data_IF_647149405689
#
_entry.id   IF_647149405689
#
_cell.length_a   1.000
_cell.length_b   1.000
_cell.length_c   1.000
_cell.angle_alpha   90.00
_cell.angle_beta   90.00
_cell.angle_gamma   90.00
#
_symmetry.space_group_name_H-M   'P 1'
#
loop_
_entity.id
_entity.type
_entity.pdbx_description
1 polymer ?
#
# COMPACT_ATOMS: atom_id res chain seq x y z
N UNK A 1 23.79 -9.64 -4.97
CA UNK A 1 22.61 -9.34 -4.16
C UNK A 1 21.69 -8.84 -5.36
N UNK A 2 20.10 -8.01 -5.73
CA UNK A 2 19.24 -7.62 -6.63
C UNK A 2 19.30 -6.41 -5.59
N UNK A 3 20.09 -4.96 -6.18
CA UNK A 3 19.36 -3.90 -5.81
C UNK A 3 17.46 -3.74 -6.09
N UNK A 4 16.96 -3.96 -4.75
CA UNK A 4 15.56 -3.56 -5.40
C UNK A 4 14.69 -2.19 -5.15
N UNK A 5 15.54 -1.32 -5.86
CA UNK A 5 15.34 0.30 -6.09
C UNK A 5 14.02 0.22 -6.73
N UNK A 6 13.16 1.30 -6.28
CA UNK A 6 11.70 1.53 -6.46
C UNK A 6 11.60 2.96 -6.61
N UNK A 7 10.72 3.63 -7.30
CA UNK A 7 10.58 5.17 -7.52
C UNK A 7 8.65 4.87 -6.49
N UNK A 8 9.16 5.64 -5.29
CA UNK A 8 7.80 5.96 -4.84
C UNK A 8 7.76 7.59 -4.75
N UNK A 9 6.29 7.90 -4.64
CA UNK A 9 5.46 9.32 -4.24
C UNK A 9 6.11 10.11 -3.12
N UNK A 10 6.69 11.15 -2.90
CA UNK A 10 7.11 11.88 -1.67
C UNK A 10 6.04 11.88 -1.04
N UNK A 11 6.91 12.22 0.38
CA UNK A 11 5.92 12.15 1.65
C UNK A 11 5.19 13.78 1.47
N UNK A 12 3.62 13.73 1.62
CA UNK A 12 2.70 14.57 1.65
C UNK A 12 2.49 15.31 0.50
N UNK A 13 2.37 14.33 -0.59
CA UNK A 13 2.32 14.72 -2.13
C UNK A 13 0.84 14.49 -2.49
N UNK A 14 -0.08 13.74 -1.26
CA UNK A 14 -1.47 13.68 -1.21
C UNK A 14 -2.40 14.84 -1.81
N UNK A 15 -1.50 15.97 -1.68
CA UNK A 15 -2.05 17.55 -1.67
C UNK A 15 -2.33 17.98 -3.33
N UNK A 16 -1.55 17.45 -3.94
CA UNK A 16 -1.02 17.67 -5.48
C UNK A 16 -1.99 16.96 -6.63
N UNK A 17 -2.26 17.43 -7.15
CA UNK A 17 -3.67 16.98 -7.84
C UNK A 17 -2.83 16.52 -9.12
N UNK A 18 -1.47 16.93 -9.29
CA UNK A 18 -0.81 16.31 -10.30
C UNK A 18 1.25 16.16 -10.11
N UNK A 19 1.47 14.76 -10.33
CA UNK A 19 2.87 14.62 -9.22
C UNK A 19 3.57 14.84 -10.78
N UNK A 20 4.95 15.61 -10.30
CA UNK A 20 5.73 15.90 -11.49
C UNK A 20 7.00 15.00 -11.11
N UNK A 21 8.02 14.90 -11.58
CA UNK A 21 9.22 14.37 -11.55
C UNK A 21 9.72 14.42 -9.98
N UNK A 22 9.64 16.30 -10.04
CA UNK A 22 10.08 16.26 -8.54
C UNK A 22 9.25 16.19 -7.02
N UNK A 23 8.04 15.92 -7.41
CA UNK A 23 7.53 14.99 -6.53
C UNK A 23 7.85 13.17 -6.23
N UNK A 24 8.78 12.87 -6.43
CA UNK A 24 9.41 11.10 -6.57
C UNK A 24 10.43 11.29 -5.59
N UNK A 25 10.77 10.26 -5.53
CA UNK A 25 11.77 9.84 -4.70
C UNK A 25 12.48 7.93 -5.45
N UNK A 26 13.42 8.39 -5.67
CA UNK A 26 13.92 6.60 -5.72
C UNK A 26 14.41 6.33 -4.42
N UNK A 27 13.75 5.05 -3.61
CA UNK A 27 14.53 4.40 -2.73
C UNK A 27 15.53 3.24 -2.92
N UNK A 28 16.83 3.69 -2.82
CA UNK A 28 17.65 2.98 -3.19
C UNK A 28 18.15 1.93 -2.34
N UNK A 29 17.72 1.90 -1.20
CA UNK A 29 17.90 0.41 -0.22
C UNK A 29 16.82 0.86 1.11
N UNK A 30 16.24 -0.36 1.74
CA UNK A 30 15.35 -0.58 3.21
C UNK A 30 15.86 -1.69 3.79
N UNK A 31 16.33 -1.37 4.95
CA UNK A 31 16.59 -2.39 6.59
C UNK A 31 15.36 -2.34 6.91
N UNK A 32 14.68 -2.95 7.00
CA UNK A 32 13.03 -3.30 7.81
C UNK A 32 13.13 -3.43 9.35
N UNK A 33 14.43 -3.94 9.29
CA UNK A 33 14.88 -4.51 11.15
C UNK A 33 15.54 -3.15 11.54
N UNK A 34 16.13 -2.49 10.91
CA UNK A 34 16.75 -1.14 11.63
C UNK A 34 16.01 -0.08 11.42
N UNK A 35 14.85 -0.97 10.68
CA UNK A 35 13.94 0.54 10.78
C UNK A 35 14.63 1.85 9.42
N UNK A 36 15.03 2.08 8.84
CA UNK A 36 15.90 2.90 8.04
C UNK A 36 15.84 2.45 6.69
N UNK A 37 15.99 3.54 5.89
CA UNK A 37 15.81 3.51 4.49
C UNK A 37 16.77 4.52 3.80
N UNK A 38 17.14 4.74 2.35
CA UNK A 38 17.98 5.47 1.85
C UNK A 38 17.97 5.55 0.57
N UNK A 39 17.10 7.20 -0.12
CA UNK A 39 16.52 7.44 -0.99
C UNK A 39 17.31 8.54 -1.74
N UNK A 40 17.40 8.62 -2.66
CA UNK A 40 18.06 9.67 -4.11
C UNK A 40 16.51 10.64 -4.27
N UNK A 41 16.56 11.83 -4.93
CA UNK A 41 15.87 12.58 -5.45
C UNK A 41 15.67 13.68 -4.62
N UNK A 42 15.07 14.70 -5.28
CA UNK A 42 14.45 16.39 -4.45
C UNK A 42 13.44 16.53 -4.13
N UNK A 43 13.06 15.09 -2.75
CA UNK A 43 12.09 14.98 -2.10
C UNK A 43 12.47 13.89 -1.11
N UNK A 44 12.01 13.69 0.47
CA UNK A 44 11.65 12.54 0.97
C UNK A 44 10.92 11.34 0.60
N UNK A 45 11.28 10.33 0.71
CA UNK A 45 10.41 9.22 -0.38
C UNK A 45 9.17 9.50 1.08
N UNK A 46 7.86 8.48 0.50
CA UNK A 46 6.84 8.61 1.47
C UNK A 46 7.05 7.28 2.94
N UNK A 47 6.51 7.87 3.94
CA UNK A 47 6.79 7.01 4.74
C UNK A 47 6.30 5.75 5.02
N UNK A 48 5.46 5.70 3.60
CA UNK A 48 5.06 3.84 3.43
C UNK A 48 6.30 3.23 2.43
N UNK A 49 7.25 4.02 1.75
CA UNK A 49 8.50 2.91 1.23
C UNK A 49 8.75 1.71 2.13
N UNK A 50 8.71 1.41 3.53
CA UNK A 50 8.97 -0.20 4.03
C UNK A 50 7.61 -0.91 3.49
N UNK A 51 6.90 -0.32 3.48
CA UNK A 51 5.09 -1.12 3.30
C UNK A 51 5.30 -1.50 1.75
N UNK A 52 6.22 -1.05 0.79
CA UNK A 52 5.85 -1.22 -0.41
C UNK A 52 7.11 -1.97 -0.57
N UNK A 53 8.49 -1.93 -0.45
CA UNK A 53 9.71 -2.58 -0.46
C UNK A 53 8.95 -3.96 0.24
N UNK A 54 8.08 -4.04 1.08
CA UNK A 54 7.72 -5.57 1.70
C UNK A 54 6.66 -6.04 0.69
N UNK A 55 5.90 -5.46 0.04
CA UNK A 55 5.62 -6.20 -1.31
C UNK A 55 6.14 -7.04 -2.39
N UNK A 56 7.52 -5.85 -2.68
CA UNK A 56 8.06 -6.16 -3.75
C UNK A 56 9.03 -7.26 -3.41
N UNK A 57 9.26 -7.39 -2.16
CA UNK A 57 10.56 -8.61 -1.51
C UNK A 57 9.46 -10.10 -1.68
N UNK A 58 8.22 -9.60 -0.93
CA UNK A 58 7.56 -11.02 -0.95
C UNK A 58 6.95 -11.44 -2.74
N UNK A 59 6.52 -10.53 -3.39
CA UNK A 59 6.54 -10.61 -4.58
C UNK A 59 6.96 -10.35 -5.49
N UNK A 60 8.32 -10.75 -6.46
CA UNK A 60 9.26 -10.68 -6.65
C UNK A 60 8.15 -10.15 -8.69
N UNK A 61 6.93 -10.45 -8.47
CA UNK A 61 6.31 -10.45 -9.98
C UNK A 61 5.80 -9.09 -10.02
N UNK A 62 5.32 -8.41 -8.80
CA UNK A 62 4.93 -7.01 -8.60
C UNK A 62 5.76 -5.75 -9.13
N UNK A 63 5.39 -4.77 -10.00
CA UNK A 63 5.76 -3.52 -10.64
C UNK A 63 4.81 -2.47 -10.39
N UNK A 64 3.74 -2.44 -9.84
CA UNK A 64 3.11 -1.67 -8.77
C UNK A 64 2.51 -1.44 -7.69
N UNK A 65 2.78 -0.73 -6.55
CA UNK A 65 2.09 -0.71 -5.62
C UNK A 65 1.33 0.53 -5.42
N UNK A 66 -0.16 0.52 -4.94
CA UNK A 66 -0.96 1.55 -4.85
C UNK A 66 -1.09 2.13 -3.46
N UNK A 67 -1.10 2.79 -2.63
CA UNK A 67 -1.23 2.93 -1.60
C UNK A 67 -2.19 4.35 -1.45
N UNK A 68 -3.62 4.01 -0.60
CA UNK A 68 -4.51 5.38 -0.59
C UNK A 68 -5.06 5.55 0.55
N UNK A 69 -5.91 6.78 0.99
CA UNK A 69 -6.90 6.64 2.31
C UNK A 69 -7.75 6.72 1.99
N UNK A 70 -8.84 6.10 2.26
CA UNK A 70 -10.36 6.35 2.10
C UNK A 70 -11.18 5.60 2.98
N UNK A 71 -11.43 6.28 4.40
CA UNK A 71 -12.40 6.04 5.43
C UNK A 71 -13.46 4.91 5.36
N UNK A 72 -14.60 5.36 4.09
CA UNK A 72 -15.42 4.81 3.61
C UNK A 72 -15.14 2.91 3.25
N UNK A 73 -14.29 3.06 2.14
CA UNK A 73 -14.21 2.12 1.66
C UNK A 73 -13.29 1.18 2.56
N UNK A 74 -12.02 1.79 3.54
CA UNK A 74 -11.37 0.85 4.46
C UNK A 74 -12.49 0.16 5.75
N UNK A 75 -13.23 0.79 5.83
CA UNK A 75 -14.33 0.23 6.92
C UNK A 75 -15.11 -0.73 6.59
N UNK A 76 -15.58 -0.59 5.26
CA UNK A 76 -16.21 -1.88 4.20
C UNK A 76 -15.17 -2.59 3.90
N UNK A 77 -14.40 -2.70 4.04
CA UNK A 77 -13.48 -4.11 3.40
C UNK A 77 -12.28 -4.43 4.61
N UNK A 78 -12.68 -3.63 6.45
CA UNK A 78 -12.06 -4.35 7.33
C UNK A 78 -12.22 -5.54 7.55
N UNK A 79 -11.18 -6.29 7.66
CA UNK A 79 -11.63 -8.04 7.77
C UNK A 79 -12.41 -8.71 6.71
N UNK A 80 -12.43 -8.00 5.86
CA UNK A 80 -13.50 -8.75 4.60
C UNK A 80 -12.17 -9.32 3.24
N UNK A 81 -11.31 -8.56 3.60
CA UNK A 81 -9.37 -8.47 2.82
C UNK A 81 -8.60 -9.00 4.20
N UNK A 82 -7.48 -9.35 3.47
CA UNK A 82 -6.15 -9.98 4.50
C UNK A 82 -5.94 -7.98 5.17
N UNK A 83 -5.79 -7.92 6.32
CA UNK A 83 -6.13 -7.33 7.17
C UNK A 83 -4.58 -7.32 8.30
N UNK A 84 -3.77 -6.06 8.20
CA UNK A 84 -2.65 -5.99 9.45
C UNK A 84 -3.20 -6.16 10.70
N UNK A 85 -2.00 -6.61 11.60
CA UNK A 85 -2.52 -6.73 12.80
C UNK A 85 -2.54 -5.06 13.44
N UNK A 86 -3.95 -4.96 14.18
CA UNK A 86 -3.78 -3.71 15.10
C UNK A 86 -3.15 -3.07 15.37
N UNK A 87 -1.87 -3.96 16.05
CA UNK A 87 -0.78 -3.31 17.08
C UNK A 87 0.42 -2.61 16.11
N UNK A 88 0.45 -3.28 15.01
CA UNK A 88 1.08 -2.69 13.72
C UNK A 88 1.37 -1.54 13.63
N UNK A 89 2.36 0.05 14.16
CA UNK A 89 2.24 0.94 13.59
C UNK A 89 2.69 1.54 11.94
N UNK A 90 1.96 2.64 11.64
CA UNK A 90 2.15 2.92 10.27
C UNK A 90 3.77 3.50 10.30
N UNK A 91 4.76 3.17 9.42
CA UNK A 91 6.44 3.18 9.06
C UNK A 91 6.69 2.36 9.94
N UNK A 92 6.81 0.80 10.40
CA UNK A 92 7.53 0.60 11.48
C UNK A 92 7.96 -0.69 10.84
N UNK A 93 8.61 -1.65 11.82
CA UNK A 93 9.11 -3.04 11.30
C UNK A 93 7.98 -3.57 11.36
N UNK A 94 7.26 -3.33 12.16
CA UNK A 94 6.31 -4.33 12.91
C UNK A 94 5.02 -4.39 11.88
N UNK A 95 4.74 -3.04 10.84
CA UNK A 95 4.20 -3.58 9.91
C UNK A 95 4.31 -3.85 8.79
N UNK A 96 5.81 -4.19 8.00
CA UNK A 96 6.68 -4.67 7.36
C UNK A 96 6.24 -6.08 7.77
N UNK A 97 6.43 -6.72 9.24
CA UNK A 97 6.44 -8.27 9.22
C UNK A 97 4.86 -8.55 9.44
N UNK A 98 4.09 -7.49 10.08
CA UNK A 98 2.40 -7.96 9.46
C UNK A 98 2.14 -8.12 8.05
N UNK A 99 2.43 -7.15 7.03
CA UNK A 99 2.43 -7.36 5.69
C UNK A 99 3.10 -8.90 5.07
N UNK A 100 4.07 -9.29 5.91
CA UNK A 100 5.07 -10.32 5.69
C UNK A 100 3.90 -11.37 5.64
N UNK A 101 3.50 -11.38 6.86
CA UNK A 101 3.21 -12.39 7.60
C UNK A 101 1.42 -12.68 6.42
N UNK A 102 0.72 -11.87 6.35
CA UNK A 102 -0.58 -11.89 5.41
C UNK A 102 -0.04 -12.49 4.03
N UNK A 103 0.73 -12.24 3.86
CA UNK A 103 1.51 -12.39 2.47
C UNK A 103 1.82 -14.01 2.21
N UNK A 104 1.98 -14.35 3.54
CA UNK A 104 2.10 -16.33 3.75
C UNK A 104 0.92 -17.02 4.02
N UNK A 105 0.03 -15.92 5.00
CA UNK A 105 -0.92 -17.04 5.76
C UNK A 105 -2.44 -16.68 4.75
N UNK A 106 -2.43 -15.85 3.67
CA UNK A 106 -3.74 -15.34 2.96
C UNK A 106 -3.81 -15.40 1.83
N UNK A 107 -4.80 -15.30 1.23
CA UNK A 107 -5.05 -15.03 0.09
C UNK A 107 -4.65 -13.69 -0.79
N UNK A 108 -3.41 -13.05 0.27
CA UNK A 108 -3.31 -11.77 -0.11
C UNK A 108 -2.87 -11.39 -1.71
N UNK A 109 -1.90 -12.78 -1.80
CA UNK A 109 -1.28 -12.59 -3.56
C UNK A 109 -2.11 -12.74 -4.32
N UNK A 110 -2.95 -13.29 -4.17
CA UNK A 110 -4.26 -13.53 -5.79
C UNK A 110 -5.10 -12.41 -5.12
N UNK A 111 -5.54 -11.90 -3.79
CA UNK A 111 -6.72 -10.89 -4.01
C UNK A 111 -5.92 -9.43 -4.38
N UNK A 112 -4.56 -9.29 -4.36
CA UNK A 112 -3.95 -7.77 -4.48
C UNK A 112 -4.36 -7.06 -3.71
N UNK A 113 -5.16 -6.87 -2.61
CA UNK A 113 -5.56 -6.32 -1.41
C UNK A 113 -5.34 -6.34 -0.12
N UNK A 114 -4.92 -4.93 0.54
CA UNK A 114 -4.92 -5.37 2.12
C UNK A 114 -5.30 -4.46 2.52
N UNK A 115 -5.89 -4.17 4.06
CA UNK A 115 -6.23 -2.85 4.71
C UNK A 115 -5.27 -3.02 5.77
N UNK A 116 -4.96 -1.72 6.28
CA UNK A 116 -4.26 -1.42 7.54
C UNK A 116 -5.14 -1.60 8.87
N UNK A 117 -5.38 -2.23 9.76
CA UNK A 117 -6.32 -2.13 11.00
C UNK A 117 -5.19 -0.99 12.02
N UNK A 118 -4.15 -0.96 12.40
CA UNK A 118 -3.31 -0.12 12.88
C UNK A 118 -3.24 1.23 12.07
N UNK A 119 -3.76 1.53 11.44
CA UNK A 119 -3.70 2.95 10.29
C UNK A 119 -5.50 2.78 10.06
N UNK A 120 -5.91 3.55 10.46
CA UNK A 120 -7.83 3.76 9.92
C UNK A 120 -7.22 4.77 8.82
N UNK A 121 -7.88 3.85 7.62
CA UNK A 121 -8.33 4.68 6.25
C UNK A 121 -7.26 4.12 5.57
N UNK A 122 -6.39 3.25 5.93
CA UNK A 122 -5.12 2.84 4.67
C UNK A 122 -5.70 2.06 4.20
N UNK A 123 -5.31 1.67 2.87
CA UNK A 123 -5.83 1.06 1.90
C UNK A 123 -4.34 0.31 1.05
N UNK A 124 -4.16 -0.69 0.49
CA UNK A 124 -3.08 -0.81 -0.78
C UNK A 124 -3.78 -1.70 -1.22
N UNK A 125 -3.17 -1.56 -2.98
CA UNK A 125 -3.51 -2.73 -3.83
C UNK A 125 -1.87 -2.69 -4.41
N UNK A 126 -2.02 -4.08 -5.08
CA UNK A 126 -0.76 -4.64 -5.92
C UNK A 126 -0.61 -5.08 -7.57
N UNK A 127 -0.28 -5.29 -8.25
CA UNK A 127 -0.03 -6.08 -9.70
C UNK A 127 1.59 -5.99 -10.34
N UNK A 128 1.56 -6.69 -11.87
CA UNK A 128 2.22 -6.19 -12.47
C UNK A 128 2.64 -5.51 -12.81
N UNK A 129 1.67 -4.23 -12.97
CA UNK A 129 1.71 -3.08 -13.00
C UNK A 129 1.01 -2.33 -12.15
N UNK A 130 1.09 -0.67 -12.74
CA UNK A 130 1.05 0.18 -11.68
C UNK A 130 -1.28 0.39 -12.25
N UNK A 131 -1.13 -0.14 -13.71
CA UNK A 131 -2.80 -0.16 -14.24
C UNK A 131 -3.45 -1.16 -13.55
N UNK A 132 -2.56 -2.40 -13.41
CA UNK A 132 -3.21 -3.48 -12.63
C UNK A 132 -3.56 -3.11 -11.09
N UNK A 133 -2.67 -2.77 -10.31
CA UNK A 133 -2.88 -2.21 -8.94
C UNK A 133 -4.44 -1.32 -8.95
N UNK A 134 -4.58 -0.33 -9.79
CA UNK A 134 -5.25 0.33 -10.14
C UNK A 134 -6.84 -0.25 -10.27
N UNK A 135 -6.70 -1.27 -10.91
CA UNK A 135 -7.64 -2.39 -12.17
C UNK A 135 -8.58 -2.65 -10.61
N UNK A 136 -7.49 -3.34 -9.62
CA UNK A 136 -7.63 -4.06 -8.14
C UNK A 136 -8.85 -2.72 -7.17
N UNK A 137 -8.12 -1.38 -7.00
CA UNK A 137 -8.35 -0.87 -6.52
C UNK A 137 -10.18 -0.32 -6.80
N UNK A 138 -10.09 0.06 -8.06
CA UNK A 138 -11.38 0.61 -9.18
C UNK A 138 -12.50 -0.59 -8.65
N UNK A 139 -11.86 -2.25 -8.69
CA UNK A 139 -12.89 -3.14 -8.85
C UNK A 139 -13.71 -2.91 -7.15
N UNK A 140 -12.97 -2.68 -6.11
CA UNK A 140 -13.38 -3.06 -4.96
C UNK A 140 -14.11 -1.56 -4.52
N UNK A 141 -13.44 -0.21 -4.95
CA UNK A 141 -14.19 0.87 -4.80
C UNK A 141 -15.89 0.61 -5.72
N UNK A 142 -15.76 0.48 -6.79
CA UNK A 142 -16.97 0.28 -7.38
C UNK A 142 -18.30 -0.62 -6.42
N UNK A 143 -17.48 -1.51 -5.74
CA UNK A 143 -18.51 -2.83 -5.30
C UNK A 143 -19.23 -1.75 -4.01
N UNK A 144 -18.00 -1.32 -3.62
CA UNK A 144 -18.30 -0.46 -2.47
C UNK A 144 -19.14 0.91 -2.72
N UNK A 145 -19.04 1.15 -4.04
CA UNK A 145 -20.75 2.53 -4.18
C UNK A 145 -21.73 1.66 -4.42
N UNK A 146 -22.13 0.75 -4.86
CA UNK A 146 -23.38 -0.42 -5.01
C UNK A 146 -23.93 -0.39 -4.20
N UNK A 147 -22.91 -0.71 -2.98
CA UNK A 147 -23.75 -1.59 -1.58
C UNK A 147 -24.13 -0.10 -0.98
N UNK A 148 -23.39 1.10 -1.01
CA UNK A 148 -23.80 2.41 -0.54
C UNK A 148 -24.98 2.70 -1.11
N UNK A 149 -24.99 2.99 -2.32
CA UNK A 149 -26.36 3.42 -3.11
C UNK A 149 -27.62 2.61 -2.60
N UNK A 150 -27.32 0.99 -2.18
CA UNK A 150 -28.59 0.61 -1.68
C UNK A 150 -29.13 0.59 -0.21
N UNK A 151 -27.82 0.95 0.78
CA UNK A 151 -28.22 1.23 2.26
C UNK A 151 -28.86 2.59 2.39
N UNK A 152 -28.51 3.95 1.66
CA UNK A 152 -29.61 5.08 1.11
C UNK A 152 -30.67 4.70 0.99
N UNK A 153 -31.20 3.86 0.21
CA UNK A 153 -32.80 3.67 -0.35
C UNK A 153 -33.40 2.37 0.53
N UNK A 154 -33.21 2.04 1.44
CA UNK A 154 -34.12 0.90 2.54
C UNK A 154 -34.55 2.31 3.82
#
# INVERSE_FOLDING_TARGET
>A
GKEEQFVISGSATGNFPVLLAEHYALVTRVDARENELWCEGPVVASSESMSHAAVYQECPWVNGVIHVHHPGLWRALLHEVPTTDKSALYGSPEMVASIIQLMRKTRLKEQKIFVMEGHEEGIFTFGHSLQEAFGVLMMYYHAFLREDISSERG
#
